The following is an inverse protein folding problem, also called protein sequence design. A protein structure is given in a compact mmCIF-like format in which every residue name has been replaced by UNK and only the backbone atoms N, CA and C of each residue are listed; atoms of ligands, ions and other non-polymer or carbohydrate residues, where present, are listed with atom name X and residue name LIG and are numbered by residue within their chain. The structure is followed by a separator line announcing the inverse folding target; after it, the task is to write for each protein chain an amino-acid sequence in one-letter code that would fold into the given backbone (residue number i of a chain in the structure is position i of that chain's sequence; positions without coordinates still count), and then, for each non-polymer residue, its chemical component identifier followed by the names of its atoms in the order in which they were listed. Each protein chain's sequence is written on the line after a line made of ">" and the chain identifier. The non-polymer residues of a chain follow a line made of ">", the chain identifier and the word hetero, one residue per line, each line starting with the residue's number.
data_IF_415749728325
#
_entry.id   IF_415749728325
#
_cell.length_a   1.000
_cell.length_b   1.000
_cell.length_c   1.000
_cell.angle_alpha   90.00
_cell.angle_beta   90.00
_cell.angle_gamma   90.00
#
_symmetry.space_group_name_H-M   'P 1'
#
loop_
_entity.id
_entity.type
_entity.pdbx_description
1 polymer ?
#
# COMPACT_ATOMS: atom_id res chain seq x y z
N UNK A 1 -30.42 -15.77 1.57
CA UNK A 1 -29.42 -14.57 0.70
C UNK A 1 -28.48 -14.44 1.39
N UNK A 2 -27.56 -14.52 1.71
CA UNK A 2 -26.12 -13.86 1.78
C UNK A 2 -25.74 -12.39 1.21
N UNK A 3 -25.69 -11.25 1.88
CA UNK A 3 -25.20 -10.27 1.20
C UNK A 3 -23.85 -10.29 0.31
N UNK A 4 -23.80 -10.13 -0.51
CA UNK A 4 -22.41 -10.10 -1.08
C UNK A 4 -21.79 -8.95 -0.76
N UNK A 5 -20.49 -9.66 0.12
CA UNK A 5 -19.47 -8.98 0.20
C UNK A 5 -19.13 -7.56 -0.26
N UNK A 6 -19.41 -6.46 -0.35
CA UNK A 6 -18.49 -5.18 -1.31
C UNK A 6 -17.59 -4.81 -1.17
N UNK A 7 -16.51 -5.25 -1.95
CA UNK A 7 -15.55 -4.12 -1.99
C UNK A 7 -15.63 -2.81 -0.75
N UNK A 8 -14.47 -1.84 -0.14
CA UNK A 8 -15.25 -0.92 0.33
C UNK A 8 -14.78 0.21 -0.29
N UNK A 9 -16.04 1.15 -0.29
CA UNK A 9 -15.78 2.40 -1.03
C UNK A 9 -15.72 3.36 -0.17
N UNK A 10 -14.98 4.61 0.03
CA UNK A 10 -14.56 5.77 0.91
C UNK A 10 -14.65 7.14 0.54
N UNK A 11 -16.15 7.19 -0.31
CA UNK A 11 -16.72 8.69 -0.67
C UNK A 11 -17.16 8.60 0.63
N UNK A 12 -16.97 10.40 0.88
CA UNK A 12 -17.89 11.50 2.06
C UNK A 12 -16.90 10.92 3.32
N UNK A 13 -15.71 10.48 3.12
CA UNK A 13 -14.81 10.47 4.15
C UNK A 13 -13.41 10.48 4.07
N UNK A 14 -13.17 11.23 2.29
CA UNK A 14 -11.68 11.37 2.03
C UNK A 14 -10.90 12.76 2.87
N UNK A 15 -11.73 13.69 3.55
CA UNK A 15 -11.27 14.41 4.27
C UNK A 15 -10.51 14.00 5.92
N UNK A 16 -10.92 12.81 6.43
CA UNK A 16 -10.86 11.96 7.44
C UNK A 16 -9.45 11.61 7.04
N UNK A 17 -9.28 10.95 5.82
CA UNK A 17 -8.42 10.07 5.38
C UNK A 17 -7.11 10.82 5.54
N UNK A 18 -7.22 12.21 5.02
CA UNK A 18 -5.76 13.23 4.75
C UNK A 18 -5.49 13.16 6.05
N UNK A 19 -6.19 13.73 7.07
CA UNK A 19 -5.60 14.20 8.77
C UNK A 19 -5.22 13.19 9.03
N UNK A 20 -5.94 11.63 8.94
CA UNK A 20 -5.55 10.65 10.48
C UNK A 20 -4.28 9.64 9.59
N UNK A 21 -4.36 9.74 8.21
CA UNK A 21 -3.56 8.76 7.52
C UNK A 21 -2.13 9.62 6.75
N UNK A 22 -2.33 10.61 6.02
CA UNK A 22 -1.37 11.33 5.40
C UNK A 22 -0.54 11.85 5.79
N UNK A 23 -1.34 13.03 6.71
CA UNK A 23 -0.56 14.08 7.26
C UNK A 23 0.08 13.79 8.75
N UNK A 24 0.25 12.27 9.05
CA UNK A 24 0.61 12.11 10.39
C UNK A 24 1.96 11.08 10.44
N UNK A 25 3.08 11.02 11.27
CA UNK A 25 4.26 9.99 11.13
C UNK A 25 4.04 9.31 11.11
N UNK A 26 3.28 8.01 10.78
CA UNK A 26 2.83 6.90 10.02
C UNK A 26 2.89 7.19 8.70
N UNK A 27 2.25 8.11 7.58
CA UNK A 27 2.34 8.72 6.27
C UNK A 27 3.32 9.35 6.05
N UNK A 28 4.09 9.67 7.02
CA UNK A 28 5.08 10.27 6.46
C UNK A 28 6.49 9.39 6.35
N UNK A 29 6.41 8.24 7.58
CA UNK A 29 7.54 6.88 7.51
C UNK A 29 7.04 6.18 6.05
N UNK A 30 5.76 6.04 6.15
CA UNK A 30 5.56 4.75 5.12
C UNK A 30 5.88 5.65 3.70
N UNK A 31 5.44 6.79 3.33
CA UNK A 31 6.51 7.12 1.84
C UNK A 31 7.39 7.57 2.12
N UNK A 32 8.51 7.81 2.98
CA UNK A 32 9.64 7.76 2.93
C UNK A 32 10.53 6.26 2.72
N UNK A 33 9.77 5.54 3.29
CA UNK A 33 10.24 4.00 3.03
C UNK A 33 9.94 3.66 0.99
N UNK A 34 8.92 3.86 0.84
CA UNK A 34 8.36 3.59 -0.04
C UNK A 34 9.31 4.55 -1.19
N UNK A 35 9.75 5.58 -0.81
CA UNK A 35 10.71 6.19 -1.99
C UNK A 35 11.81 5.93 -2.09
N UNK A 36 12.36 5.42 -0.70
CA UNK A 36 13.50 4.10 -0.62
C UNK A 36 13.72 3.34 -1.75
N UNK A 37 12.64 2.41 -1.36
CA UNK A 37 12.82 1.32 -2.07
C UNK A 37 12.95 1.73 -3.85
N UNK A 38 12.13 2.69 -4.15
CA UNK A 38 12.08 3.75 -5.35
C UNK A 38 13.10 3.94 -5.88
N UNK A 39 13.69 4.41 -5.24
CA UNK A 39 15.18 5.12 -5.75
C UNK A 39 15.87 4.39 -6.06
N UNK A 40 16.18 3.10 -5.58
CA UNK A 40 16.91 1.95 -5.49
C UNK A 40 16.36 1.00 -7.06
N UNK A 41 15.26 1.20 -7.36
CA UNK A 41 14.93 0.39 -8.60
C UNK A 41 15.34 0.92 -9.93
N UNK A 42 15.77 0.28 -10.09
CA UNK A 42 16.11 0.59 -12.01
C UNK A 42 15.53 0.99 -12.95
N UNK A 43 13.72 0.25 -12.45
CA UNK A 43 12.74 0.62 -13.33
C UNK A 43 12.30 1.88 -13.28
N UNK A 44 12.88 2.75 -12.45
CA UNK A 44 12.14 3.66 -11.90
C UNK A 44 12.79 5.08 -12.41
N UNK A 45 14.34 4.52 -13.02
CA UNK A 45 15.21 5.51 -13.04
C UNK A 45 15.30 6.50 -14.06
N UNK A 46 14.32 6.15 -14.97
CA UNK A 46 13.93 7.03 -16.28
C UNK A 46 12.30 7.15 -16.26
N UNK A 47 11.68 8.51 -16.76
CA UNK A 47 10.43 8.47 -17.02
C UNK A 47 9.82 7.02 -17.41
N UNK A 48 8.53 6.55 -16.94
CA UNK A 48 8.20 5.72 -17.46
C UNK A 48 6.24 6.21 -17.25
N UNK A 49 5.33 4.80 -17.67
CA UNK A 49 4.21 4.99 -17.49
C UNK A 49 4.15 4.12 -15.98
N UNK A 50 3.30 4.57 -15.26
CA UNK A 50 2.91 3.98 -13.78
C UNK A 50 1.40 3.62 -13.98
N UNK A 51 1.34 2.76 -13.49
CA UNK A 51 -0.06 2.51 -12.75
C UNK A 51 -0.48 2.53 -11.46
N UNK A 52 -1.07 3.31 -11.03
CA UNK A 52 -1.32 2.99 -9.31
C UNK A 52 -2.62 2.93 -8.79
N UNK A 53 -3.01 1.49 -8.61
CA UNK A 53 -4.22 0.81 -8.51
C UNK A 53 -4.81 1.05 -6.46
N UNK A 54 -5.87 2.01 -6.79
CA UNK A 54 -6.39 1.99 -5.27
C UNK A 54 -5.36 3.32 -4.32
N UNK A 55 -5.27 4.13 -5.40
CA UNK A 55 -4.22 4.93 -4.82
C UNK A 55 -4.55 6.07 -3.73
N UNK A 56 -6.01 6.33 -3.72
CA UNK A 56 -6.46 6.59 -2.60
C UNK A 56 -6.23 8.46 -3.23
N UNK A 57 -5.60 9.42 -2.56
CA UNK A 57 -5.17 10.89 -2.95
C UNK A 57 -3.67 10.92 -3.70
N UNK A 58 -3.41 9.72 -4.08
CA UNK A 58 -2.21 9.72 -4.52
C UNK A 58 -0.98 10.45 -4.67
N UNK A 59 -0.45 10.51 -3.18
CA UNK A 59 0.56 11.07 -2.81
C UNK A 59 1.90 10.46 -3.31
N UNK A 60 1.88 9.33 -3.52
CA UNK A 60 3.23 8.71 -4.10
C UNK A 60 2.95 9.01 -5.50
N UNK A 61 2.07 8.77 -6.41
CA UNK A 61 2.01 9.29 -7.85
C UNK A 61 2.58 10.02 -8.45
N UNK A 62 2.30 11.21 -7.18
CA UNK A 62 2.44 12.61 -7.09
C UNK A 62 3.97 12.92 -7.01
N UNK A 63 4.15 11.93 -5.80
CA UNK A 63 5.76 12.42 -6.34
C UNK A 63 6.67 11.73 -7.08
N UNK A 64 6.59 10.61 -7.75
CA UNK A 64 6.43 9.70 -9.24
C UNK A 64 6.54 10.67 -10.47
N UNK A 65 5.55 11.53 -9.99
CA UNK A 65 4.89 12.51 -11.33
C UNK A 65 6.36 14.04 -11.25
N UNK A 66 6.35 14.26 -9.86
CA UNK A 66 7.50 15.44 -9.61
C UNK A 66 8.91 14.64 -10.48
N UNK A 67 8.89 13.25 -10.66
CA UNK A 67 10.33 12.77 -11.20
C UNK A 67 10.02 12.65 -12.73
N UNK A 68 8.95 12.89 -13.32
CA UNK A 68 8.67 12.99 -14.87
C UNK A 68 7.60 11.77 -14.99
N UNK A 69 7.87 10.67 -13.99
CA UNK A 69 6.75 9.34 -14.93
C UNK A 69 5.36 10.08 -15.12
N UNK A 70 4.77 9.27 -15.92
CA UNK A 70 3.39 9.42 -16.47
C UNK A 70 2.28 8.41 -15.71
N UNK A 71 1.73 8.98 -14.67
CA UNK A 71 0.88 7.94 -13.45
C UNK A 71 -0.91 7.93 -14.10
N UNK A 72 -1.31 7.18 -14.04
CA UNK A 72 -2.42 6.67 -14.04
C UNK A 72 -2.89 6.43 -12.49
N UNK A 73 -3.67 6.71 -11.90
CA UNK A 73 -4.25 6.55 -10.92
C UNK A 73 -6.16 6.33 -10.61
N UNK A 74 -6.29 5.13 -9.87
CA UNK A 74 -7.06 4.14 -10.06
C UNK A 74 -7.44 4.04 -8.67
N UNK A 75 -9.05 4.80 -8.33
CA UNK A 75 -9.48 4.22 -6.52
C UNK A 75 -11.27 4.22 -6.94
N UNK A 76 -12.15 3.12 -6.23
CA UNK A 76 -12.96 3.18 -6.28
C UNK A 76 -13.60 5.00 -5.80
N UNK A 77 -13.36 5.79 -5.22
CA UNK A 77 -13.54 7.00 -4.50
C UNK A 77 -13.19 8.00 -5.49
N UNK A 78 -14.30 8.89 -6.17
CA UNK A 78 -13.91 10.02 -6.75
C UNK A 78 -13.50 11.36 -5.77
N UNK A 79 -13.86 11.47 -4.84
CA UNK A 79 -13.69 12.29 -3.72
C UNK A 79 -11.88 12.07 -3.56
N UNK A 80 -11.46 10.81 -3.97
CA UNK A 80 -10.15 10.83 -3.12
C UNK A 80 -9.18 10.88 -4.55
N UNK A 81 -9.53 11.12 -5.54
CA UNK A 81 -9.46 10.96 -7.16
C UNK A 81 -9.29 12.88 -7.53
N UNK A 82 -10.20 13.58 -6.78
CA UNK A 82 -10.33 15.00 -6.98
C UNK A 82 -9.46 15.48 -6.29
N UNK A 83 -9.29 15.46 -4.99
CA UNK A 83 -8.56 15.84 -4.08
C UNK A 83 -6.63 15.39 -4.70
N UNK A 84 -6.54 14.33 -5.17
CA UNK A 84 -5.43 13.95 -5.97
C UNK A 84 -4.95 15.09 -7.17
N UNK A 85 -6.24 15.46 -7.49
CA UNK A 85 -5.92 16.47 -8.89
C UNK A 85 -5.95 17.39 -8.78
N UNK A 86 -6.35 18.32 -7.78
CA UNK A 86 -6.19 19.28 -6.52
C UNK A 86 -4.97 19.29 -6.47
N UNK A 87 -3.68 18.50 -5.90
CA UNK A 87 -2.74 18.27 -5.17
C UNK A 87 -1.53 18.12 -6.64
N UNK A 88 -2.17 17.74 -7.47
CA UNK A 88 -1.43 17.66 -8.81
C UNK A 88 -0.86 19.06 -8.79
N UNK A 89 -2.10 19.64 -9.94
CA UNK A 89 -2.46 21.15 -10.11
C UNK A 89 -1.15 22.12 -9.11
N UNK A 90 -0.89 21.80 -7.75
CA UNK A 90 -0.66 22.69 -6.56
C UNK A 90 0.72 22.40 -7.02
N UNK A 91 0.50 21.22 -7.41
CA UNK A 91 2.07 20.69 -7.37
C UNK A 91 2.99 20.64 -9.18
N UNK A 92 2.18 21.45 -9.63
CA UNK A 92 2.64 21.70 -11.80
C UNK A 92 2.72 20.36 -12.09
N UNK A 93 1.94 19.20 -11.82
CA UNK A 93 1.93 17.77 -12.16
C UNK A 93 1.10 17.36 -13.00
N UNK A 94 -0.20 18.40 -13.18
CA UNK A 94 -1.69 17.90 -13.67
C UNK A 94 -1.38 16.63 -14.94
N UNK A 95 -0.33 17.63 -15.85
CA UNK A 95 -0.13 16.82 -17.03
C UNK A 95 0.40 15.37 -16.48
N UNK A 96 0.65 15.30 -16.07
CA UNK A 96 1.58 13.68 -15.72
C UNK A 96 0.41 12.78 -15.49
N UNK A 97 -1.10 13.60 -14.58
CA UNK A 97 -1.79 12.68 -13.80
C UNK A 97 -2.71 12.03 -14.81
N UNK A 98 -3.39 11.18 -14.85
CA UNK A 98 -4.81 10.49 -15.24
C UNK A 98 -5.30 9.87 -13.87
N UNK A 99 -6.65 9.98 -14.01
CA UNK A 99 -7.53 9.99 -12.93
C UNK A 99 -8.85 9.15 -13.49
N UNK A 100 -9.04 7.64 -13.04
CA UNK A 100 -10.30 6.99 -13.45
C UNK A 100 -10.85 6.18 -12.49
N UNK A 101 -12.05 7.03 -11.98
CA UNK A 101 -12.64 6.02 -10.89
C UNK A 101 -13.42 4.56 -11.25
N UNK A 102 -12.33 3.40 -10.85
CA UNK A 102 -12.86 2.84 -11.58
C UNK A 102 -12.11 1.58 -9.99
N UNK A 103 -13.03 0.33 -10.26
CA UNK A 103 -12.61 -0.63 -9.20
C UNK A 103 -11.53 -1.61 -9.92
N UNK A 104 -10.86 -2.71 -9.18
CA UNK A 104 -9.62 -3.12 -9.28
C UNK A 104 -9.88 -4.20 -10.33
N UNK A 105 -11.30 -4.88 -10.47
CA UNK A 105 -11.60 -5.75 -11.15
C UNK A 105 -12.30 -4.97 -12.46
N UNK A 106 -12.30 -4.03 -13.05
CA UNK A 106 -12.91 -2.90 -14.13
C UNK A 106 -11.51 -2.98 -14.99
N UNK A 107 -10.57 -2.73 -14.29
CA UNK A 107 -8.97 -2.24 -14.64
C UNK A 107 -9.01 -3.54 -16.40
N UNK A 108 -8.80 -4.59 -16.21
CA UNK A 108 -8.38 -5.43 -17.79
C UNK A 108 -9.68 -4.91 -18.91
N UNK A 109 -10.70 -4.47 -18.39
CA UNK A 109 -11.49 -4.51 -19.77
C UNK A 109 -11.25 -2.62 -20.38
N UNK A 110 -10.17 -1.90 -19.86
CA UNK A 110 -9.84 -0.72 -20.20
C UNK A 110 -9.05 -0.85 -21.86
N UNK A 111 -8.77 -1.99 -22.00
CA UNK A 111 -7.34 -2.22 -23.08
C UNK A 111 -6.80 -1.19 -23.06
N UNK A 112 -5.81 -0.79 -22.10
CA UNK A 112 -4.79 -0.24 -21.87
C UNK A 112 -3.67 -1.04 -22.36
N UNK A 113 -2.77 -0.73 -22.87
CA UNK A 113 -1.40 -1.20 -22.88
C UNK A 113 -0.98 -1.67 -21.47
N UNK A 114 -0.21 -3.06 -21.39
CA UNK A 114 0.07 -3.25 -20.26
C UNK A 114 1.34 -2.19 -19.73
N UNK A 115 1.53 -2.20 -18.45
CA UNK A 115 1.82 -0.92 -17.90
C UNK A 115 3.35 -1.76 -17.44
N UNK A 116 4.63 -1.05 -17.56
CA UNK A 116 5.89 -1.00 -17.19
C UNK A 116 5.91 -1.41 -15.27
N UNK A 117 5.38 -0.61 -14.97
CA UNK A 117 5.24 -0.70 -13.56
C UNK A 117 3.61 -0.22 -13.02
N UNK A 118 3.65 -1.21 -11.85
CA UNK A 118 2.11 -1.02 -11.17
C UNK A 118 2.30 -0.81 -9.53
N UNK A 119 1.67 0.04 -9.15
CA UNK A 119 1.38 -0.12 -7.86
C UNK A 119 -0.07 -0.63 -7.12
N UNK A 120 0.47 -1.11 -6.02
CA UNK A 120 -1.22 -1.24 -5.29
C UNK A 120 -0.31 -1.43 -3.83
N UNK A 121 -1.09 -0.33 -3.17
CA UNK A 121 -0.75 -0.24 -1.68
C UNK A 121 -1.62 -0.10 -0.86
N UNK A 122 -1.65 -1.17 0.03
CA UNK A 122 -2.77 -1.13 1.04
C UNK A 122 -4.45 -1.43 1.04
N UNK A 123 -4.11 -2.15 -0.72
CA UNK A 123 -5.60 -2.64 -0.90
C UNK A 123 -5.96 -3.89 -0.70
N UNK A 124 -5.34 -4.66 -0.62
CA UNK A 124 -5.97 -6.06 -0.80
C UNK A 124 -6.18 -6.39 0.79
N UNK A 125 -5.96 -5.71 1.76
CA UNK A 125 -6.70 -5.85 2.89
C UNK A 125 -8.35 -5.25 3.27
N UNK A 126 -8.43 -4.38 1.76
CA UNK A 126 -9.92 -4.37 1.94
C UNK A 126 -10.93 -5.33 0.87
N UNK A 127 -9.83 -5.96 0.04
CA UNK A 127 -10.83 -7.04 -0.80
C UNK A 127 -11.39 -7.99 -0.09
N UNK A 128 -12.59 -8.48 -1.05
CA UNK A 128 -12.87 -9.93 -0.39
C UNK A 128 -12.19 -11.23 -1.13
N UNK A 129 -11.46 -10.86 -2.19
CA UNK A 129 -10.53 -12.23 -2.77
C UNK A 129 -9.43 -11.72 -3.32
N UNK A 130 -8.27 -11.10 -1.95
CA UNK A 130 -7.42 -11.05 -2.91
C UNK A 130 -6.26 -11.69 -3.16
N UNK A 131 -6.17 -12.90 -3.27
CA UNK A 131 -5.45 -13.47 -4.29
C UNK A 131 -5.74 -13.31 -6.00
N UNK A 132 -7.34 -13.17 -6.21
CA UNK A 132 -7.54 -13.17 -7.79
C UNK A 132 -7.69 -11.54 -7.97
N UNK A 133 -7.24 -10.60 -6.67
CA UNK A 133 -6.42 -9.21 -6.89
C UNK A 133 -5.28 -9.39 -7.80
N UNK A 134 -4.18 -10.18 -7.02
CA UNK A 134 -3.04 -10.46 -7.16
C UNK A 134 -2.61 -10.79 -8.94
N UNK A 135 -3.68 -12.02 -9.24
CA UNK A 135 -3.66 -11.95 -10.70
C UNK A 135 -4.25 -11.34 -11.40
N UNK A 136 -5.31 -10.59 -11.23
CA UNK A 136 -5.41 -8.90 -12.14
C UNK A 136 -4.18 -7.97 -11.68
N UNK A 137 -3.85 -7.77 -10.93
CA UNK A 137 -2.36 -7.13 -11.31
C UNK A 137 -1.36 -7.52 -11.73
N UNK A 138 -1.14 -8.78 -12.20
CA UNK A 138 -0.18 -9.73 -13.23
C UNK A 138 -0.80 -9.31 -14.65
N UNK A 139 -1.96 -9.30 -15.12
CA UNK A 139 -2.54 -9.15 -16.59
C UNK A 139 -2.41 -7.78 -16.30
N UNK A 140 -2.44 -6.79 -15.84
CA UNK A 140 -1.92 -5.02 -15.86
C UNK A 140 -0.48 -4.86 -16.22
N UNK A 141 0.23 -5.35 -15.74
CA UNK A 141 2.04 -5.28 -15.77
C UNK A 141 2.20 -6.51 -16.92
N UNK A 142 3.09 -5.45 -17.65
CA UNK A 142 4.05 -6.33 -18.73
C UNK A 142 4.99 -7.67 -18.08
N UNK A 143 5.11 -8.50 -19.15
CA UNK A 143 6.27 -9.67 -18.55
C UNK A 143 7.33 -8.64 -18.37
N UNK A 144 8.50 -9.07 -17.45
CA UNK A 144 9.29 -8.03 -17.10
C UNK A 144 9.25 -7.50 -16.00
N UNK A 145 8.12 -6.53 -15.91
CA UNK A 145 7.67 -5.31 -15.41
C UNK A 145 8.14 -5.37 -13.83
N UNK A 146 7.41 -4.41 -13.37
CA UNK A 146 7.89 -4.12 -11.92
C UNK A 146 6.10 -4.14 -11.74
N UNK A 147 5.82 -4.75 -10.15
CA UNK A 147 4.76 -4.65 -9.49
C UNK A 147 5.17 -4.15 -7.79
N UNK A 148 5.09 -3.08 -7.09
CA UNK A 148 4.88 -2.88 -6.08
C UNK A 148 3.97 -2.96 -5.22
N UNK A 149 3.96 -4.03 -4.23
CA UNK A 149 2.76 -4.46 -4.15
C UNK A 149 3.27 -4.20 -2.21
N UNK A 150 2.25 -2.93 -1.40
CA UNK A 150 2.25 -3.21 0.08
C UNK A 150 0.66 -3.45 0.76
N UNK A 151 0.68 -4.43 1.61
CA UNK A 151 -0.54 -5.36 1.63
C UNK A 151 -0.31 -5.46 3.81
N UNK A 152 -1.40 -5.09 4.57
CA UNK A 152 -1.63 -5.05 5.87
C UNK A 152 -1.23 -6.62 6.40
N UNK A 153 0.12 -6.33 7.50
CA UNK A 153 0.90 -8.05 7.52
C UNK A 153 -0.07 -8.39 8.96
N UNK A 154 -0.88 -9.47 9.33
CA UNK A 154 -1.54 -10.60 10.09
C UNK A 154 -0.39 -10.51 11.41
N UNK A 155 0.71 -10.97 11.25
CA UNK A 155 1.99 -10.89 12.10
C UNK A 155 1.68 -10.19 12.93
N UNK A 156 2.63 -9.27 12.22
CA UNK A 156 2.90 -7.33 12.48
C UNK A 156 1.26 -7.20 13.80
N UNK A 157 0.21 -7.68 13.12
CA UNK A 157 -1.45 -7.15 14.21
C UNK A 157 -1.19 -8.23 15.26
N UNK A 158 -0.85 -9.42 15.09
CA UNK A 158 -0.72 -10.30 16.06
C UNK A 158 0.24 -10.18 17.62
N UNK A 159 1.64 -9.52 16.69
CA UNK A 159 2.79 -9.30 17.73
C UNK A 159 2.21 -8.00 18.31
N UNK A 160 1.89 -6.83 18.02
CA UNK A 160 1.27 -5.62 18.50
C UNK A 160 0.29 -5.94 19.42
N UNK A 161 -0.70 -6.79 19.26
CA UNK A 161 -1.40 -6.99 19.93
C UNK A 161 -1.25 -8.05 21.87
N UNK A 162 -0.34 -8.83 21.44
CA UNK A 162 0.82 -9.74 21.97
C UNK A 162 1.15 -8.34 23.20
N UNK A 163 1.87 -7.47 22.52
CA UNK A 163 2.56 -6.46 23.30
C UNK A 163 1.74 -6.20 24.07
N UNK A 164 0.17 -5.62 23.80
CA UNK A 164 -0.68 -4.54 24.14
C UNK A 164 -1.25 -5.52 25.63
N UNK A 165 -0.84 -7.01 25.74
CA UNK A 165 -1.81 -7.48 26.32
C UNK A 165 -3.46 -8.36 26.38
N UNK A 166 -3.13 -7.65 24.70
CA UNK A 166 -4.95 -8.35 24.49
C UNK A 166 -4.88 -9.95 23.93
N UNK A 167 -4.70 -10.89 24.93
CA UNK A 167 -4.45 -12.50 24.53
C UNK A 167 -5.93 -12.90 24.23
N UNK A 168 -6.55 -12.77 24.91
CA UNK A 168 -7.81 -13.21 24.54
C UNK A 168 -8.18 -13.48 23.22
N UNK A 169 -7.72 -11.75 22.55
CA UNK A 169 -8.18 -11.39 21.00
C UNK A 169 -6.95 -12.54 20.37
N UNK A 170 -5.81 -12.33 20.95
CA UNK A 170 -4.83 -13.46 19.76
C UNK A 170 -5.21 -15.18 19.50
N UNK A 171 -5.37 -15.20 20.83
CA UNK A 171 -6.30 -16.65 21.11
C UNK A 171 -7.11 -16.93 20.17
N UNK A 172 -7.96 -16.50 19.44
CA UNK A 172 -9.42 -16.18 18.79
C UNK A 172 -8.82 -15.88 17.74
N UNK A 173 -7.77 -16.07 17.34
CA UNK A 173 -6.61 -15.73 16.18
C UNK A 173 -7.19 -14.14 15.34
N UNK A 174 -7.46 -13.35 16.19
CA UNK A 174 -7.33 -11.73 16.25
C UNK A 174 -8.82 -11.72 15.58
N UNK A 175 -9.84 -12.97 15.65
CA UNK A 175 -11.47 -12.67 15.27
C UNK A 175 -12.41 -11.53 16.18
N UNK A 176 -12.69 -10.63 15.76
CA UNK A 176 -13.48 -9.55 15.98
C UNK A 176 -14.86 -9.42 15.58
N UNK A 177 -16.11 -9.32 16.72
CA UNK A 177 -17.45 -9.05 16.18
C UNK A 177 -17.61 -7.13 15.96
N UNK A 178 -17.02 -6.56 16.13
CA UNK A 178 -17.11 -5.05 16.27
C UNK A 178 -16.41 -4.50 14.72
N UNK A 179 -16.94 -3.91 13.59
CA UNK A 179 -16.29 -3.56 13.07
C UNK A 179 -15.68 -2.00 13.14
N UNK A 180 -14.54 -1.47 13.15
CA UNK A 180 -13.95 -0.24 13.31
C UNK A 180 -13.73 0.27 12.26
N UNK A 181 -14.30 1.58 12.15
CA UNK A 181 -14.77 2.73 10.76
C UNK A 181 -13.25 2.61 9.38
N UNK A 182 -12.39 3.32 10.48
CA UNK A 182 -10.98 3.40 9.37
C UNK A 182 -9.34 2.31 9.92
N UNK A 183 -10.12 0.93 10.40
CA UNK A 183 -9.04 -0.13 10.19
C UNK A 183 -9.32 -0.76 9.51
N UNK A 184 -7.81 -1.64 8.86
CA UNK A 184 -8.41 -2.43 8.09
C UNK A 184 -8.82 -3.92 8.68
N UNK A 185 -9.45 -4.34 8.49
CA UNK A 185 -10.43 -5.40 8.83
C UNK A 185 -10.08 -7.13 8.65
N UNK A 186 -9.10 -7.02 7.26
CA UNK A 186 -8.44 -7.94 6.35
C UNK A 186 -7.14 -8.21 6.85
N UNK A 187 -6.45 -8.22 7.46
CA UNK A 187 -4.75 -8.01 8.10
C UNK A 187 -4.50 -9.82 6.92
N UNK A 188 -3.42 -9.54 6.08
CA UNK A 188 -3.34 -10.78 5.39
C UNK A 188 -2.20 -11.52 6.02
N UNK A 189 -1.76 -13.19 5.67
CA UNK A 189 -0.76 -13.68 6.18
C UNK A 189 0.09 -13.39 5.65
N UNK A 190 1.30 -13.06 5.72
CA UNK A 190 2.51 -12.77 4.06
C UNK A 190 2.76 -13.82 4.02
N UNK A 191 2.58 -15.34 4.16
CA UNK A 191 2.81 -16.73 3.71
C UNK A 191 1.83 -17.08 2.46
N UNK A 192 1.10 -16.74 2.44
CA UNK A 192 -0.21 -16.62 1.84
C UNK A 192 -0.05 -15.55 0.83
N UNK A 193 0.37 -14.33 0.75
CA UNK A 193 0.37 -13.66 -0.15
C UNK A 193 1.46 -14.08 -0.58
N UNK A 194 2.98 -14.24 -0.49
CA UNK A 194 3.74 -14.67 -1.22
C UNK A 194 3.53 -15.99 -1.87
N UNK A 195 3.02 -16.86 -1.35
CA UNK A 195 2.26 -18.11 -2.54
C UNK A 195 1.32 -17.51 -3.62
N UNK A 196 0.05 -16.55 -3.29
CA UNK A 196 -0.51 -16.15 -4.44
C UNK A 196 -0.05 -15.46 -5.31
N UNK A 197 1.29 -14.27 -5.15
CA UNK A 197 2.32 -14.17 -6.37
C UNK A 197 3.12 -15.29 -6.81
N UNK A 198 3.65 -15.97 -6.40
CA UNK A 198 4.03 -17.45 -7.15
C UNK A 198 3.23 -17.60 -8.24
N UNK A 199 1.73 -18.23 -7.60
CA UNK A 199 0.82 -18.83 -8.22
C UNK A 199 0.56 -17.70 -9.47
N UNK A 200 0.42 -16.77 -9.07
CA UNK A 200 0.27 -15.41 -10.41
C UNK A 200 1.66 -15.41 -11.71
N UNK A 201 2.70 -15.83 -11.03
CA UNK A 201 3.79 -15.72 -12.21
C UNK A 201 4.67 -14.03 -11.45
N UNK A 202 5.01 -14.19 -10.40
CA UNK A 202 5.77 -12.96 -10.10
C UNK A 202 6.90 -13.69 -9.46
N UNK A 203 8.07 -12.94 -9.19
CA UNK A 203 9.43 -13.54 -8.84
C UNK A 203 9.41 -12.14 -7.48
N UNK A 204 9.49 -12.39 -6.19
CA UNK A 204 9.78 -11.57 -5.23
C UNK A 204 11.04 -11.22 -5.55
N UNK A 205 11.84 -9.42 -5.79
CA UNK A 205 12.93 -9.37 -5.85
C UNK A 205 13.30 -8.63 -4.45
N UNK A 206 12.29 -8.07 -3.75
CA UNK A 206 12.63 -7.53 -2.70
C UNK A 206 11.67 -7.22 -1.66
N UNK A 207 11.88 -7.31 -0.14
CA UNK A 207 11.05 -7.19 0.84
C UNK A 207 11.27 -6.11 1.69
N UNK A 208 10.33 -5.75 2.03
CA UNK A 208 10.55 -4.34 3.40
C UNK A 208 9.70 -4.26 4.34
N UNK A 209 9.83 -4.23 5.44
CA UNK A 209 8.99 -3.83 6.65
C UNK A 209 8.71 -2.17 6.52
N UNK A 210 7.84 -2.17 6.70
CA UNK A 210 6.99 -0.51 6.46
C UNK A 210 6.31 -0.64 8.10
N UNK A 211 7.08 0.04 9.30
CA UNK A 211 6.40 0.80 10.31
C UNK A 211 6.97 -0.23 11.27
N UNK A 212 8.39 -0.82 11.20
CA UNK A 212 8.85 -2.11 11.58
C UNK A 212 8.70 -1.53 13.71
N UNK A 213 9.13 -0.64 13.61
CA UNK A 213 9.63 0.12 14.69
C UNK A 213 8.41 1.07 15.59
N UNK A 214 8.05 2.35 14.61
CA UNK A 214 6.98 3.51 14.89
C UNK A 214 5.84 2.85 16.02
N UNK A 215 5.27 1.78 15.64
CA UNK A 215 3.62 1.34 16.50
C UNK A 215 3.99 0.81 18.16
N UNK A 216 5.58 0.30 18.11
CA UNK A 216 6.05 -0.42 19.53
C UNK A 216 6.51 0.47 19.86
N UNK A 217 6.96 1.79 19.99
CA UNK A 217 7.15 2.74 21.19
C UNK A 217 6.66 2.63 22.25
N UNK A 218 7.56 2.72 23.29
CA UNK A 218 6.81 3.00 24.46
C UNK A 218 6.18 3.65 25.26
N UNK A 219 6.86 4.86 24.68
CA UNK A 219 6.46 6.35 24.78
C UNK A 219 5.98 6.81 23.63
N UNK A 220 4.72 7.18 23.33
CA UNK A 220 4.22 7.27 21.82
C UNK A 220 4.72 8.76 21.28
N UNK A 221 4.80 9.47 22.20
CA UNK A 221 5.26 11.22 22.05
C UNK A 221 6.70 11.10 21.47
N UNK A 222 7.33 9.93 21.33
CA UNK A 222 8.81 9.75 20.64
C UNK A 222 8.46 9.80 18.91
N UNK A 223 7.19 9.12 18.40
CA UNK A 223 6.92 9.32 17.15
C UNK A 223 6.53 10.22 16.05
N UNK A 224 6.58 11.69 17.06
CA UNK A 224 6.45 13.23 16.64
C UNK A 224 7.81 13.80 16.79
N UNK A 225 8.22 13.70 18.09
CA UNK A 225 9.62 14.74 19.05
C UNK A 225 11.18 13.93 18.57
N UNK A 226 11.15 12.48 18.17
CA UNK A 226 12.26 11.76 17.66
C UNK A 226 12.07 11.42 16.09
N UNK A 227 11.37 11.57 15.74
CA UNK A 227 10.78 11.67 14.10
C UNK A 227 11.68 11.07 13.64
N UNK A 228 12.68 11.66 13.15
CA UNK A 228 14.09 11.19 12.12
C UNK A 228 15.08 10.56 12.55
N UNK A 229 15.52 10.70 14.37
CA UNK A 229 16.10 9.30 14.29
C UNK A 229 15.19 8.11 13.90
N UNK A 230 13.86 8.17 14.46
CA UNK A 230 12.82 7.04 14.19
C UNK A 230 12.81 6.73 12.95
N UNK A 231 12.87 7.33 11.89
CA UNK A 231 13.19 6.89 10.65
C UNK A 231 14.54 6.37 10.28
N UNK A 232 15.68 7.57 10.85
CA UNK A 232 16.60 6.53 10.16
C UNK A 232 16.89 4.73 10.90
N UNK A 233 16.13 4.44 11.89
CA UNK A 233 16.41 3.12 12.59
C UNK A 233 15.47 2.38 11.85
N UNK A 234 14.31 2.46 11.05
CA UNK A 234 13.32 2.49 10.33
C UNK A 234 14.08 1.67 9.14
N UNK A 235 14.84 2.80 8.24
CA UNK A 235 15.30 2.38 7.29
C UNK A 235 16.41 2.04 6.95
N UNK A 236 17.20 2.07 8.19
CA UNK A 236 18.79 0.58 8.32
C UNK A 236 17.98 -0.56 8.46
N UNK A 237 17.06 -0.95 9.37
CA UNK A 237 16.98 -2.21 10.16
C UNK A 237 15.43 -2.70 8.99
N UNK A 238 14.61 -2.11 8.53
CA UNK A 238 13.20 -2.85 7.95
C UNK A 238 13.24 -3.73 6.78
N UNK A 239 14.87 -4.15 6.31
CA UNK A 239 15.01 -4.96 5.50
C UNK A 239 15.70 -6.29 5.90
N UNK A 240 16.25 -5.99 7.25
CA UNK A 240 16.53 -7.42 7.60
C UNK A 240 15.28 -7.76 8.57
N UNK A 241 15.64 -9.32 8.61
CA UNK A 241 14.94 -10.07 9.70
C UNK A 241 15.55 -10.23 10.81
N UNK A 242 14.49 -10.17 11.74
CA UNK A 242 13.16 -10.26 11.76
C UNK A 242 12.61 -9.22 11.36
N UNK A 243 13.31 -8.11 11.46
CA UNK A 243 12.32 -6.25 11.72
C UNK A 243 11.74 -6.42 10.42
N UNK A 244 11.80 -7.06 9.04
CA UNK A 244 11.51 -7.15 7.95
C UNK A 244 9.90 -7.56 7.54
N UNK A 245 10.04 -9.08 8.67
CA UNK A 245 8.37 -9.79 8.88
C UNK A 245 7.81 -9.15 10.09
N UNK A 246 8.16 -8.22 10.61
CA UNK A 246 7.38 -7.18 11.69
C UNK A 246 6.36 -6.09 11.54
N UNK A 247 7.09 -5.68 10.25
CA UNK A 247 6.61 -4.19 10.00
C UNK A 247 4.92 -4.32 9.91
N UNK A 248 3.88 -2.93 10.13
CA UNK A 248 3.01 -3.22 10.00
C UNK A 248 2.51 -3.13 8.84
N UNK A 249 3.26 -3.09 7.62
CA UNK A 249 2.79 -3.40 6.07
C UNK A 249 3.85 -4.08 5.59
N UNK A 250 3.67 -5.04 4.82
CA UNK A 250 4.98 -5.67 4.31
C UNK A 250 4.79 -5.00 2.89
N UNK A 251 6.17 -4.40 2.14
CA UNK A 251 6.12 -3.89 0.92
C UNK A 251 7.24 -4.74 -0.30
N UNK A 252 7.07 -5.36 -0.52
CA UNK A 252 7.38 -6.25 -1.87
C UNK A 252 7.54 -5.24 -3.27
N UNK A 253 8.58 -5.81 -3.62
CA UNK A 253 8.98 -5.98 -5.12
C UNK A 253 8.88 -6.69 -5.79
N UNK A 254 8.17 -7.19 -6.72
CA UNK A 254 7.45 -8.25 -7.53
C UNK A 254 7.70 -7.99 -8.52
N UNK A 255 8.87 -8.98 -9.89
CA UNK A 255 8.85 -8.75 -11.06
C UNK A 255 8.18 -10.01 -11.45
N UNK A 256 7.33 -9.71 -12.67
CA UNK A 256 6.21 -10.32 -13.58
C UNK A 256 7.04 -11.58 -14.72
N UNK A 257 7.14 -12.43 -14.77
CA UNK A 257 7.55 -13.52 -15.36
C UNK A 257 6.59 -14.14 -16.35
#
# INVERSE_FOLDING_TARGET
>A
MSKKQQDRNFDGIAGKFQKNIYQTTKGRLRQAVLLRDFAECTDLATPSRILDVGAGQGQLALALAQQGHQVTLTDLSQDMLDMALEDAKERGVDTQIQCHALALQQLSEQQWPAFPVVLCHAVLEWLHEPAEAIKQLRALVQTGGLVSLMFYNKDAKRLSNIIYGNFNYVLRDLAFKKKVSLSPQNPLQPEDVYRWCKEAGFVIEGKTGVRCFHDYLRDRSEQETEFDKLLQVELQYNRQEPYASIGRYQHLLLRAI
#
